data_IF_806778824097
#
_entry.id   IF_806778824097
#
_cell.length_a   1.000
_cell.length_b   1.000
_cell.length_c   1.000
_cell.angle_alpha   90.00
_cell.angle_beta   90.00
_cell.angle_gamma   90.00
#
_symmetry.space_group_name_H-M   'P 1'
#
loop_
_entity.id
_entity.type
_entity.pdbx_description
1 polymer ?
#
# COMPACT_ATOMS: atom_id res chain seq x y z
N UNK A 1 8.69 -21.87 -1.42
CA UNK A 1 7.65 -21.07 -0.29
C UNK A 1 8.24 -19.83 0.03
N UNK A 2 7.65 -19.10 -0.64
CA UNK A 2 8.29 -17.68 -0.09
C UNK A 2 7.41 -16.97 1.06
N UNK A 3 7.78 -17.59 2.03
CA UNK A 3 7.09 -16.94 3.17
C UNK A 3 8.27 -16.07 3.74
N UNK A 4 7.84 -14.83 4.53
CA UNK A 4 8.86 -13.47 5.49
C UNK A 4 8.28 -13.61 6.67
N UNK A 5 9.37 -12.77 7.17
CA UNK A 5 9.13 -12.21 8.62
C UNK A 5 9.36 -11.14 8.91
N UNK A 6 8.33 -10.06 9.50
CA UNK A 6 8.33 -8.76 9.27
C UNK A 6 8.67 -8.35 10.84
N UNK A 7 10.22 -8.23 11.16
CA UNK A 7 10.75 -7.78 12.10
C UNK A 7 10.82 -5.78 12.93
N UNK A 8 10.71 -5.54 13.69
CA UNK A 8 11.18 -4.31 13.99
C UNK A 8 11.99 -3.18 13.94
N UNK A 9 13.24 -4.63 13.38
CA UNK A 9 14.55 -3.92 13.15
C UNK A 9 14.52 -3.92 11.40
N UNK A 10 13.95 -4.73 10.79
CA UNK A 10 12.94 -4.73 9.19
C UNK A 10 12.75 -3.02 8.93
N UNK A 11 11.40 -2.86 9.93
CA UNK A 11 10.64 -1.58 9.75
C UNK A 11 11.84 -0.33 9.94
N UNK A 12 12.54 -0.33 10.97
CA UNK A 12 13.81 0.68 11.23
C UNK A 12 14.73 1.06 10.11
N UNK A 13 14.97 -0.35 9.67
CA UNK A 13 15.92 0.13 8.13
C UNK A 13 15.34 0.83 7.31
N UNK A 14 13.94 0.05 7.01
CA UNK A 14 12.99 0.83 5.67
C UNK A 14 12.92 2.41 6.11
N UNK A 15 12.80 2.90 7.65
CA UNK A 15 12.20 3.92 7.70
C UNK A 15 14.24 4.53 7.65
N UNK A 16 15.03 4.50 7.91
CA UNK A 16 16.06 5.38 7.31
C UNK A 16 16.18 5.31 6.07
N UNK A 17 15.94 4.07 5.38
CA UNK A 17 16.19 4.03 3.46
C UNK A 17 15.21 5.10 3.39
N UNK A 18 13.53 5.38 3.71
CA UNK A 18 13.04 6.62 3.20
C UNK A 18 13.36 8.10 3.42
N UNK A 19 14.21 8.07 5.01
CA UNK A 19 14.49 9.10 5.36
C UNK A 19 16.15 9.45 4.38
N UNK A 20 16.67 8.39 3.74
CA UNK A 20 17.94 8.58 3.18
C UNK A 20 17.72 9.02 1.69
N UNK A 21 16.26 8.87 1.23
CA UNK A 21 15.55 9.25 0.32
C UNK A 21 15.45 10.45 -0.21
N UNK A 22 15.31 11.02 1.10
CA UNK A 22 15.15 12.43 1.40
C UNK A 22 13.24 13.08 1.10
N UNK A 23 12.23 11.90 1.39
CA UNK A 23 11.26 12.19 1.34
C UNK A 23 11.12 12.65 2.62
N UNK A 24 9.65 13.41 2.59
CA UNK A 24 8.89 14.55 3.74
C UNK A 24 8.58 13.69 4.60
N UNK A 25 9.02 14.31 5.95
CA UNK A 25 9.08 13.52 7.13
C UNK A 25 6.85 12.90 7.21
N UNK A 26 6.44 13.87 6.63
CA UNK A 26 5.00 13.36 7.26
C UNK A 26 4.97 12.48 5.85
N UNK A 27 5.72 11.51 4.72
CA UNK A 27 5.59 10.78 3.88
C UNK A 27 6.23 9.56 4.57
N UNK A 28 7.10 9.78 5.16
CA UNK A 28 7.49 8.82 6.16
C UNK A 28 6.89 8.33 6.98
N UNK A 29 6.42 9.04 7.86
CA UNK A 29 5.89 8.41 8.60
C UNK A 29 4.24 7.86 8.59
N UNK A 30 4.01 8.35 7.34
CA UNK A 30 2.38 7.64 7.16
C UNK A 30 3.18 6.32 6.54
N UNK A 31 4.40 6.32 5.74
CA UNK A 31 4.36 4.52 4.94
C UNK A 31 4.54 3.80 6.21
N UNK A 32 4.92 4.14 6.89
CA UNK A 32 5.72 3.28 8.73
C UNK A 32 4.08 3.17 9.22
N UNK A 33 3.58 3.60 9.48
CA UNK A 33 2.44 3.64 10.07
C UNK A 33 1.53 2.58 9.44
N UNK A 34 1.54 3.26 8.05
CA UNK A 34 0.88 1.58 7.17
C UNK A 34 1.02 0.43 7.31
N UNK A 35 2.77 0.16 7.28
CA UNK A 35 3.76 -1.17 7.12
C UNK A 35 3.06 -1.90 9.03
N UNK A 36 3.14 -0.61 9.62
CA UNK A 36 2.31 -1.36 10.97
C UNK A 36 1.22 -1.81 11.06
N UNK A 37 0.82 -1.15 10.64
CA UNK A 37 -1.26 -1.55 10.89
C UNK A 37 -1.00 -3.06 10.36
N UNK A 38 -0.45 -3.33 8.62
CA UNK A 38 0.04 -4.71 8.25
C UNK A 38 0.48 -5.76 9.08
N UNK A 39 1.46 -5.43 9.86
CA UNK A 39 1.95 -6.31 11.09
C UNK A 39 1.34 -6.34 11.80
N UNK A 40 0.50 -5.60 12.45
CA UNK A 40 -0.67 -5.96 13.59
C UNK A 40 -1.53 -7.00 13.05
N UNK A 41 -2.04 -6.52 12.15
CA UNK A 41 -3.26 -7.42 11.55
C UNK A 41 -2.52 -8.78 11.15
N UNK A 42 -1.40 -9.24 10.86
CA UNK A 42 -0.89 -10.30 10.57
C UNK A 42 -0.13 -10.92 11.79
N UNK A 43 -0.55 -10.65 13.23
CA UNK A 43 -0.16 -10.99 13.90
C UNK A 43 0.59 -12.50 14.54
N UNK A 44 1.87 -12.01 14.16
CA UNK A 44 3.09 -12.76 14.16
C UNK A 44 2.89 -13.68 12.92
N UNK A 45 1.82 -13.56 11.93
CA UNK A 45 2.01 -14.85 10.68
C UNK A 45 2.76 -14.68 9.86
N UNK A 46 3.45 -15.14 9.27
CA UNK A 46 4.50 -15.13 8.03
C UNK A 46 3.59 -13.94 6.88
N UNK A 47 4.65 -13.71 6.36
CA UNK A 47 4.23 -12.74 5.47
C UNK A 47 4.46 -13.75 3.98
N UNK A 48 3.18 -13.46 3.07
CA UNK A 48 2.87 -14.43 2.03
C UNK A 48 2.49 -13.39 0.84
N UNK A 49 2.10 -13.89 -0.17
CA UNK A 49 1.40 -13.15 -1.12
C UNK A 49 -0.07 -12.98 -1.01
N UNK A 50 -0.34 -14.59 -0.57
CA UNK A 50 -1.70 -14.74 -0.37
C UNK A 50 -1.92 -13.58 0.95
N UNK A 51 -1.14 -13.77 1.68
CA UNK A 51 -1.49 -12.79 3.12
C UNK A 51 -1.82 -11.02 2.48
N UNK A 52 -0.99 -10.55 1.69
CA UNK A 52 -1.08 -9.95 1.18
C UNK A 52 -1.98 -9.11 0.52
N UNK A 53 -2.73 -10.10 -0.20
CA UNK A 53 -3.88 -10.46 -0.97
C UNK A 53 -5.29 -10.02 0.02
N UNK A 54 -5.16 -10.91 1.02
CA UNK A 54 -6.25 -10.92 2.18
C UNK A 54 -5.78 -9.34 3.07
N UNK A 55 -5.02 -9.03 2.83
CA UNK A 55 -4.65 -7.36 3.71
C UNK A 55 -5.64 -6.64 2.76
N UNK A 56 -5.25 -6.92 2.02
CA UNK A 56 -5.96 -6.07 0.82
C UNK A 56 -7.65 -5.94 0.57
N UNK A 57 -8.16 -6.97 0.75
CA UNK A 57 -9.41 -7.71 0.95
C UNK A 57 -10.29 -7.21 2.26
N UNK A 58 -9.09 -7.34 3.55
CA UNK A 58 -9.52 -6.58 4.89
C UNK A 58 -9.75 -5.54 4.51
N UNK A 59 -9.20 -4.38 3.77
CA UNK A 59 -9.16 -3.29 3.65
C UNK A 59 -10.52 -2.82 2.64
N UNK A 60 -11.07 -3.30 2.17
CA UNK A 60 -12.03 -3.27 1.19
C UNK A 60 -13.26 -3.73 2.31
N UNK A 61 -13.06 -4.26 2.97
CA UNK A 61 -14.58 -5.06 3.71
C UNK A 61 -14.40 -3.90 4.81
N UNK A 62 -13.26 -2.97 5.63
CA UNK A 62 -13.31 -1.83 6.04
C UNK A 62 -13.86 -0.58 5.50
N UNK A 63 -14.46 -1.14 4.51
CA UNK A 63 -15.15 0.68 3.50
C UNK A 63 -14.24 1.66 3.65
N UNK A 64 -12.69 1.52 3.29
CA UNK A 64 -12.08 2.81 2.95
C UNK A 64 -12.16 3.07 1.67
N UNK A 65 -11.97 4.44 1.38
CA UNK A 65 -12.03 4.89 -0.02
C UNK A 65 -11.12 4.10 -0.44
N UNK A 66 -11.28 3.69 -1.84
CA UNK A 66 -10.50 2.95 -2.73
C UNK A 66 -9.22 4.15 -3.17
N UNK A 67 -8.58 5.07 -3.01
CA UNK A 67 -7.86 5.85 -3.10
C UNK A 67 -6.94 5.43 -2.17
N UNK A 68 -7.56 5.57 -0.74
CA UNK A 68 -7.11 5.37 0.91
C UNK A 68 -6.20 3.84 0.68
N UNK A 69 -6.94 2.94 0.51
CA UNK A 69 -6.40 1.28 0.04
C UNK A 69 -5.17 1.48 -0.86
N UNK A 70 -5.43 2.36 -1.91
CA UNK A 70 -4.07 2.46 -2.96
C UNK A 70 -3.15 2.92 -2.48
N UNK A 71 -3.19 3.75 -1.57
CA UNK A 71 -1.59 4.73 -0.37
C UNK A 71 -1.29 3.20 0.54
N UNK A 72 -2.18 3.01 0.82
CA UNK A 72 -1.51 2.04 2.11
C UNK A 72 -1.18 0.77 1.64
N UNK A 73 -1.82 0.30 0.56
CA UNK A 73 -1.09 -0.53 -0.51
C UNK A 73 0.23 -0.29 -1.26
N UNK A 74 0.24 1.25 -1.68
CA UNK A 74 2.02 1.51 -1.84
C UNK A 74 2.79 1.62 -1.28
N UNK A 75 2.48 1.88 -0.03
CA UNK A 75 3.57 1.70 1.32
C UNK A 75 3.66 0.42 1.56
N UNK A 76 3.53 -0.57 1.42
CA UNK A 76 3.28 -1.78 1.50
C UNK A 76 4.07 -2.49 1.12
N UNK A 77 3.96 -2.17 -0.84
CA UNK A 77 4.63 -2.70 -1.97
C UNK A 77 6.48 -2.11 -2.00
N UNK A 78 5.97 -0.80 -1.66
CA UNK A 78 6.96 -0.31 -1.44
C UNK A 78 8.46 -1.21 -0.34
N UNK A 79 8.07 -1.23 0.67
CA UNK A 79 7.90 -1.83 1.88
C UNK A 79 8.78 -3.36 1.39
N UNK A 80 8.29 -4.12 0.53
CA UNK A 80 8.04 -5.27 0.11
C UNK A 80 9.35 -5.20 -0.97
N UNK A 81 9.22 -4.17 -2.30
CA UNK A 81 10.74 -3.92 -2.65
C UNK A 81 11.86 -3.69 -2.21
N UNK A 82 11.67 -2.67 -0.70
CA UNK A 82 12.89 -2.73 -0.82
C UNK A 82 13.60 -3.81 -0.10
N UNK A 83 12.94 -5.07 0.63
CA UNK A 83 13.24 -6.13 0.81
C UNK A 83 13.99 -6.84 0.01
N UNK A 84 13.21 -7.14 -1.39
CA UNK A 84 13.32 -7.60 -2.60
C UNK A 84 11.95 -8.81 -2.66
N UNK A 85 11.23 -8.57 -1.82
CA UNK A 85 10.04 -9.52 -1.78
C UNK A 85 8.88 -8.98 -2.94
N UNK A 86 9.43 -9.01 -4.01
CA UNK A 86 8.59 -8.93 -5.28
C UNK A 86 7.17 -10.11 -5.29
N UNK A 87 7.25 -11.02 -4.93
CA UNK A 87 6.28 -12.08 -5.44
C UNK A 87 5.47 -11.66 -4.33
N UNK A 88 5.55 -10.72 -2.99
CA UNK A 88 4.29 -10.37 -2.25
C UNK A 88 3.89 -8.90 -2.75
N UNK A 89 4.22 -7.97 -3.27
CA UNK A 89 3.54 -7.32 -3.90
C UNK A 89 1.94 -7.55 -4.60
N UNK A 90 1.19 -6.34 -3.89
CA UNK A 90 -0.01 -6.42 -4.58
C UNK A 90 -0.53 -5.29 -5.69
N UNK A 91 -1.48 -5.64 -6.26
CA UNK A 91 -2.07 -4.58 -7.54
C UNK A 91 -2.87 -3.57 -6.67
N UNK A 92 -2.94 -2.14 -7.20
CA UNK A 92 -3.53 -1.76 -6.66
C UNK A 92 -5.25 -1.63 -7.14
N UNK A 93 -5.92 -1.54 -6.31
CA UNK A 93 -7.70 -1.52 -6.66
C UNK A 93 -7.35 -0.37 -7.98
N UNK A 94 -8.57 -0.89 -8.76
CA UNK A 94 -8.64 0.08 -10.22
C UNK A 94 -9.79 0.89 -9.48
N UNK A 95 -9.52 2.47 -9.54
CA UNK A 95 -10.08 2.99 -9.15
C UNK A 95 -10.56 3.91 -10.51
N UNK A 96 -12.52 3.77 -10.89
CA UNK A 96 -13.36 4.04 -11.80
C UNK A 96 -13.35 5.63 -11.65
N UNK A 97 -12.91 6.17 -12.70
CA UNK A 97 -13.11 7.63 -13.28
C UNK A 97 -14.76 7.85 -13.73
N UNK A 98 -15.99 8.52 -13.62
CA UNK A 98 -16.60 8.50 -14.33
C UNK A 98 -15.89 9.91 -14.91
N UNK A 99 -16.65 9.69 -15.64
CA UNK A 99 -16.05 10.64 -15.48
C UNK A 99 -16.33 11.60 -15.91
N UNK A 100 -16.75 11.18 -16.12
CA UNK A 100 -16.94 11.59 -16.07
C UNK A 100 -17.19 12.51 -16.77
N UNK A 101 -17.04 11.88 -17.22
CA UNK A 101 -16.97 11.64 -17.63
C UNK A 101 -17.64 11.48 -17.96
N UNK A 102 -17.71 11.33 -18.62
CA UNK A 102 -18.83 11.88 -18.91
C UNK A 102 -18.67 11.76 -19.36
N UNK A 103 -19.10 12.32 -19.97
CA UNK A 103 -19.69 12.44 -20.39
C UNK A 103 -19.69 12.99 -20.77
N UNK A 104 -19.81 13.36 -21.09
CA UNK A 104 -20.03 14.08 -21.11
C UNK A 104 -19.00 14.29 -20.85
N UNK A 105 -19.61 14.31 -22.18
CA UNK A 105 -18.86 15.03 -21.56
C UNK A 105 -18.42 15.17 -21.99
N UNK A 106 -18.17 15.49 -22.10
CA UNK A 106 -18.04 16.05 -22.00
C UNK A 106 -17.46 16.52 -21.59
N UNK A 107 -17.48 16.49 -22.61
CA UNK A 107 -16.70 17.05 -22.35
C UNK A 107 -16.41 17.86 -21.61
N UNK A 108 -16.58 17.33 -22.43
CA UNK A 108 -15.81 17.93 -21.93
C UNK A 108 -15.38 18.21 -21.59
N UNK A 109 -14.87 18.34 -22.34
CA UNK A 109 -14.33 18.33 -21.76
C UNK A 109 -13.81 18.91 -21.10
N UNK A 110 -14.74 18.81 -21.59
CA UNK A 110 -13.82 19.30 -20.57
C UNK A 110 -13.94 19.31 -19.62
N UNK A 111 -14.26 18.83 -19.71
CA UNK A 111 -14.72 19.29 -18.59
C UNK A 111 -14.29 19.17 -18.51
N UNK A 112 -14.35 18.75 -19.10
CA UNK A 112 -14.02 19.04 -17.96
C UNK A 112 -13.63 19.58 -17.46
#
# INVERSE_FOLDING_TARGET
>A
MNAHTITAEQIARYGEHLREEERAPGTVENYLRNVDRFVFWLAGRAVTREKAVEWKEHLVSCRYAPATINGMLSALNSFFSYFGWQECRVKALRVQRRAFRDPTRELTREEY
#
